data_IF_315710258623
#
_entry.id   IF_315710258623
#
_cell.length_a   1.000
_cell.length_b   1.000
_cell.length_c   1.000
_cell.angle_alpha   90.00
_cell.angle_beta   90.00
_cell.angle_gamma   90.00
#
_symmetry.space_group_name_H-M   'P 1'
#
loop_
_entity.id
_entity.type
_entity.pdbx_description
1 polymer ?
#
# COMPACT_ATOMS: atom_id res chain seq x y z
N UNK A 1 19.06 -0.49 -5.65
CA UNK A 1 18.37 0.64 -6.75
C UNK A 1 18.83 1.99 -7.14
N UNK A 2 19.42 1.64 -8.36
CA UNK A 2 20.03 2.79 -9.00
C UNK A 2 18.66 3.63 -9.21
N UNK A 3 19.14 4.93 -8.46
CA UNK A 3 18.28 6.67 -8.27
C UNK A 3 18.43 7.05 -9.57
N UNK A 4 18.08 6.77 -10.67
CA UNK A 4 18.07 7.72 -11.53
C UNK A 4 17.28 8.67 -11.98
N UNK A 5 17.80 9.86 -12.30
CA UNK A 5 17.08 10.90 -11.87
C UNK A 5 15.91 10.98 -12.67
N UNK A 6 15.08 12.00 -12.14
CA UNK A 6 13.27 11.78 -12.64
C UNK A 6 13.32 13.51 -12.82
N UNK A 7 13.18 13.98 -14.12
CA UNK A 7 12.25 15.17 -14.43
C UNK A 7 10.74 15.37 -14.48
N UNK A 8 10.28 16.20 -14.06
CA UNK A 8 8.68 16.45 -14.38
C UNK A 8 8.62 17.33 -15.46
N UNK A 9 7.50 17.66 -16.14
CA UNK A 9 7.40 18.49 -16.89
C UNK A 9 5.88 19.37 -16.44
N UNK A 10 5.85 20.62 -16.97
CA UNK A 10 4.66 21.62 -17.07
C UNK A 10 3.96 20.88 -17.90
N UNK A 11 2.99 20.35 -17.26
CA UNK A 11 1.20 20.13 -18.32
C UNK A 11 1.04 21.36 -19.01
N UNK A 12 0.89 21.35 -20.27
CA UNK A 12 0.50 22.45 -21.15
C UNK A 12 -1.02 22.42 -21.42
N UNK A 13 -1.81 21.16 -20.95
CA UNK A 13 -3.38 20.86 -21.36
C UNK A 13 -3.50 20.58 -19.56
N UNK A 14 -5.11 20.81 -19.60
CA UNK A 14 -5.97 20.41 -18.10
C UNK A 14 -5.68 18.39 -18.50
N UNK A 15 -5.46 17.95 -17.13
CA UNK A 15 -5.42 16.20 -17.03
C UNK A 15 -7.14 16.02 -16.86
N UNK A 16 -7.41 14.97 -17.73
CA UNK A 16 -8.71 14.40 -18.01
C UNK A 16 -8.71 12.92 -18.04
N UNK A 17 -9.49 12.62 -17.10
CA UNK A 17 -9.49 10.91 -16.39
C UNK A 17 -10.00 10.76 -15.56
N UNK A 18 -10.50 9.15 -15.53
CA UNK A 18 -10.25 8.71 -14.26
C UNK A 18 -9.91 7.92 -13.69
N UNK A 19 -9.49 7.97 -12.77
CA UNK A 19 -8.18 6.60 -12.09
C UNK A 19 -8.84 6.21 -10.77
N UNK A 20 -8.16 4.94 -10.30
CA UNK A 20 -8.42 4.51 -9.19
C UNK A 20 -7.36 4.32 -8.70
N UNK A 21 -7.30 4.91 -7.18
CA UNK A 21 -6.14 5.27 -6.29
C UNK A 21 -5.89 3.99 -5.68
N UNK A 22 -4.68 3.77 -5.61
CA UNK A 22 -4.34 2.19 -4.91
C UNK A 22 -4.86 2.81 -3.11
N UNK A 23 -4.74 1.27 -2.47
CA UNK A 23 -5.67 1.39 -0.97
C UNK A 23 -4.98 2.52 -0.33
N UNK A 24 -5.35 2.79 0.87
CA UNK A 24 -4.81 3.72 1.93
C UNK A 24 -4.14 2.96 2.66
N UNK A 25 -2.82 3.55 3.09
CA UNK A 25 -1.41 3.76 3.13
C UNK A 25 -1.73 2.72 5.22
N UNK A 26 -3.00 4.01 5.74
CA UNK A 26 -2.71 3.60 7.01
C UNK A 26 -3.91 2.32 7.48
N UNK A 27 -4.74 2.17 6.78
CA UNK A 27 -5.88 1.57 6.66
C UNK A 27 -5.27 0.12 6.18
N UNK A 28 -4.49 -0.05 5.39
CA UNK A 28 -3.42 -1.23 5.25
C UNK A 28 -2.89 -1.89 6.11
N UNK A 29 -2.01 -0.67 7.29
CA UNK A 29 -1.32 -1.40 8.40
C UNK A 29 -2.22 -1.90 9.06
N UNK A 30 -3.46 -0.93 9.44
CA UNK A 30 -4.79 -1.48 10.28
C UNK A 30 -5.44 -2.83 10.20
N UNK A 31 -5.30 -2.80 8.80
CA UNK A 31 -6.21 -3.91 8.41
C UNK A 31 -5.59 -5.55 8.91
N UNK A 32 -4.11 -5.13 8.60
CA UNK A 32 -3.03 -6.60 8.82
C UNK A 32 -2.91 -6.25 10.32
N UNK A 33 -2.73 -5.42 10.85
CA UNK A 33 -2.19 -5.96 12.59
C UNK A 33 -4.00 -6.24 13.35
N UNK A 34 -5.13 -6.00 12.87
CA UNK A 34 -6.01 -6.07 13.20
C UNK A 34 -6.51 -7.63 12.46
N UNK A 35 -6.24 -8.45 11.61
CA UNK A 35 -6.28 -9.82 10.99
C UNK A 35 -5.22 -10.66 11.78
N UNK A 36 -4.07 -10.22 12.16
CA UNK A 36 -3.54 -10.73 12.86
C UNK A 36 -3.37 -10.91 14.35
N UNK A 37 -4.46 -10.52 15.15
CA UNK A 37 -4.78 -10.78 16.16
C UNK A 37 -6.15 -11.29 16.27
N UNK A 38 -7.11 -11.24 15.15
CA UNK A 38 -8.38 -12.04 15.05
C UNK A 38 -7.84 -13.77 14.70
N UNK A 39 -8.86 -14.30 15.65
CA UNK A 39 -8.96 -15.66 15.53
C UNK A 39 -9.59 -16.17 14.44
N UNK A 40 -9.31 -16.89 13.50
CA UNK A 40 -9.23 -17.55 12.47
C UNK A 40 -9.00 -16.72 11.16
N UNK A 41 -9.60 -16.76 9.90
CA UNK A 41 -8.78 -16.12 8.84
C UNK A 41 -9.19 -15.05 8.29
N UNK A 42 -9.12 -14.05 7.65
CA UNK A 42 -9.66 -12.50 7.47
C UNK A 42 -9.22 -12.32 6.13
N UNK A 43 -10.06 -11.94 5.10
CA UNK A 43 -10.03 -11.64 4.24
C UNK A 43 -9.83 -10.16 3.59
N UNK A 44 -8.74 -9.74 3.37
CA UNK A 44 -8.70 -8.28 3.02
C UNK A 44 -8.62 -7.77 1.64
N UNK A 45 -9.64 -6.69 1.10
CA UNK A 45 -9.54 -6.62 -0.56
C UNK A 45 -9.01 -4.96 -0.39
N UNK A 46 -8.42 -4.61 -1.70
CA UNK A 46 -7.88 -3.39 -2.18
C UNK A 46 -6.52 -2.69 -0.78
N UNK A 47 -5.95 -3.73 -0.67
CA UNK A 47 -5.06 -3.56 0.32
C UNK A 47 -3.96 -2.82 -0.14
N UNK A 48 -3.00 -1.65 0.18
CA UNK A 48 -1.47 -1.20 -0.62
C UNK A 48 -0.91 -2.40 -0.79
N UNK A 49 -0.13 -2.56 -1.87
CA UNK A 49 0.92 -3.29 -2.41
C UNK A 49 2.11 -2.92 -1.81
N UNK A 50 2.00 -1.10 -1.16
CA UNK A 50 3.68 -0.94 -1.09
C UNK A 50 4.79 -1.04 -0.25
N UNK A 51 5.97 -0.81 0.07
CA UNK A 51 6.84 -1.01 0.64
C UNK A 51 6.94 -1.42 2.21
N UNK A 52 6.49 0.06 2.51
CA UNK A 52 5.74 0.27 4.18
C UNK A 52 4.69 -1.26 4.71
N UNK A 53 4.01 -1.37 3.86
CA UNK A 53 2.48 -2.68 4.16
C UNK A 53 3.08 -3.94 4.07
N UNK A 54 4.11 -3.92 3.07
CA UNK A 54 4.86 -5.42 2.96
C UNK A 54 5.94 -5.56 4.14
N UNK A 55 6.76 -4.81 4.73
CA UNK A 55 7.43 -4.56 5.10
C UNK A 55 6.33 -5.25 6.85
N UNK A 56 5.53 -4.32 6.93
CA UNK A 56 4.66 -4.65 8.47
C UNK A 56 3.89 -5.91 7.96
N UNK A 57 3.19 -6.58 7.05
CA UNK A 57 2.99 -7.96 7.06
C UNK A 57 4.33 -9.24 7.11
N UNK A 58 5.31 -8.73 6.54
CA UNK A 58 5.98 -9.43 7.06
C UNK A 58 7.15 -9.91 8.39
N UNK A 59 7.10 -8.10 8.93
CA UNK A 59 7.23 -8.14 10.51
C UNK A 59 5.68 -9.20 11.32
N UNK A 60 5.07 -9.21 11.23
CA UNK A 60 3.64 -9.49 11.76
C UNK A 60 3.99 -11.24 11.26
N UNK A 61 4.15 -11.41 10.12
CA UNK A 61 4.41 -12.97 10.13
C UNK A 61 5.54 -13.75 10.99
N UNK A 62 6.41 -12.78 11.59
CA UNK A 62 7.65 -13.14 12.35
C UNK A 62 7.25 -12.76 13.48
N UNK A 63 6.18 -12.40 14.46
CA UNK A 63 5.51 -12.81 15.25
C UNK A 63 4.79 -14.05 15.41
N UNK A 64 4.29 -14.74 14.80
CA UNK A 64 4.42 -16.14 14.97
C UNK A 64 4.36 -17.63 13.90
#
# INVERSE_FOLDING_TARGET
MDKKPLTAHRQTQPLKGHIRLPGDKSQSHRALMLAALAHGTTHIHGLLQGADVLATAQALKSCG
#
